data_IF_566335388816
#
_entry.id   IF_566335388816
#
_cell.length_a   1.000
_cell.length_b   1.000
_cell.length_c   1.000
_cell.angle_alpha   90.00
_cell.angle_beta   90.00
_cell.angle_gamma   90.00
#
_symmetry.space_group_name_H-M   'P 1'
#
loop_
_entity.id
_entity.type
_entity.pdbx_description
1 polymer ?
#
# COMPACT_ATOMS: atom_id res chain seq x y z
N UNK A 1 7.31 7.39 -22.10
CA UNK A 1 7.24 6.48 -21.09
C UNK A 1 5.91 6.86 -20.83
N UNK A 2 4.77 6.07 -20.62
CA UNK A 2 3.20 6.57 -20.69
C UNK A 2 3.57 6.41 -19.17
N UNK A 3 2.97 7.83 -17.98
CA UNK A 3 3.02 7.79 -16.93
C UNK A 3 2.39 6.78 -16.36
N UNK A 4 2.08 5.86 -15.89
CA UNK A 4 1.05 5.18 -15.52
C UNK A 4 0.79 5.18 -13.86
N UNK A 5 -0.49 5.45 -13.68
CA UNK A 5 -1.44 5.63 -11.87
C UNK A 5 -0.90 4.83 -11.20
N UNK A 6 -0.54 5.13 -10.26
CA UNK A 6 -0.05 4.27 -8.92
C UNK A 6 -0.90 4.17 -7.97
N UNK A 7 -1.18 2.46 -7.43
CA UNK A 7 -2.61 2.23 -6.57
C UNK A 7 -2.05 1.57 -5.57
N UNK A 8 -1.99 1.85 -4.15
CA UNK A 8 -1.35 0.78 -3.05
C UNK A 8 -2.68 0.25 -2.30
N UNK A 9 -2.54 -1.03 -1.85
CA UNK A 9 -3.45 -1.82 -0.91
C UNK A 9 -2.27 -2.12 0.26
N UNK A 10 -2.73 -1.98 1.02
CA UNK A 10 -2.01 -1.97 2.92
C UNK A 10 -3.15 -2.85 3.46
N UNK A 11 -2.62 -4.46 4.03
CA UNK A 11 -3.72 -4.98 4.58
C UNK A 11 -2.61 -4.96 6.12
N UNK A 12 -3.08 -4.47 6.95
CA UNK A 12 -2.54 -4.44 8.44
C UNK A 12 -3.47 -5.13 9.17
N UNK A 13 -1.92 -6.37 9.50
CA UNK A 13 -2.11 -7.78 10.16
C UNK A 13 -1.88 -7.67 11.91
N UNK A 14 -2.93 -8.45 12.43
CA UNK A 14 -3.20 -8.15 13.69
C UNK A 14 -1.79 -9.01 14.40
N UNK A 15 -1.72 -9.43 15.81
CA UNK A 15 -0.87 -10.26 16.49
C UNK A 15 -0.51 -11.20 15.92
N UNK A 16 -1.06 -12.08 15.24
CA UNK A 16 -0.71 -13.59 14.57
C UNK A 16 -0.65 -13.25 13.19
N UNK A 17 -0.99 -12.42 12.11
CA UNK A 17 -1.58 -12.26 11.26
C UNK A 17 -0.03 -11.06 10.53
N UNK A 18 0.64 -11.36 9.40
CA UNK A 18 1.53 -10.31 8.57
C UNK A 18 0.66 -9.38 7.92
N UNK A 19 1.06 -8.30 8.21
CA UNK A 19 0.91 -6.81 6.93
C UNK A 19 1.13 -6.93 5.90
N UNK A 20 0.83 -6.82 5.29
CA UNK A 20 1.60 -6.30 3.72
C UNK A 20 0.88 -5.21 2.67
N UNK A 21 1.92 -4.85 2.11
CA UNK A 21 1.78 -3.80 1.04
C UNK A 21 2.06 -4.33 -0.43
N UNK A 22 0.87 -4.08 -1.19
CA UNK A 22 0.95 -4.27 -2.23
C UNK A 22 1.03 -2.93 -3.38
N UNK A 23 1.36 -2.60 -4.96
CA UNK A 23 1.73 -1.46 -5.48
C UNK A 23 1.16 -2.02 -6.61
N UNK A 24 0.65 -1.69 -7.36
CA UNK A 24 -0.28 -1.76 -9.02
C UNK A 24 0.34 -0.28 -9.88
N UNK A 25 0.60 -0.78 -10.82
CA UNK A 25 0.60 0.53 -11.65
C UNK A 25 -0.37 -0.46 -12.88
N UNK A 26 -0.55 0.83 -13.08
CA UNK A 26 -2.26 1.17 -14.32
C UNK A 26 -1.57 1.33 -15.18
N UNK A 27 -1.53 0.80 -16.61
CA UNK A 27 -1.05 1.45 -17.81
C UNK A 27 -1.90 1.04 -19.02
N UNK A 28 -2.30 2.16 -19.29
CA UNK A 28 -3.78 2.18 -20.43
C UNK A 28 -4.83 0.57 -19.86
N UNK A 29 -4.74 -0.92 -20.42
CA UNK A 29 -5.87 -2.27 -19.92
C UNK A 29 -4.92 -2.76 -18.99
N UNK A 30 -3.90 -2.75 -18.77
CA UNK A 30 -3.43 -3.67 -18.05
C UNK A 30 -2.88 -3.47 -16.60
N UNK A 31 -2.71 -4.22 -16.09
CA UNK A 31 -2.57 -4.04 -14.14
C UNK A 31 -1.60 -4.85 -14.06
N UNK A 32 -0.38 -3.87 -13.60
CA UNK A 32 0.95 -4.94 -13.24
C UNK A 32 1.26 -4.47 -11.46
N UNK A 33 1.54 -5.63 -11.04
CA UNK A 33 1.74 -5.59 -9.79
C UNK A 33 3.41 -5.36 -9.19
N UNK A 34 3.91 -3.70 -9.67
CA UNK A 34 5.25 -3.71 -9.27
C UNK A 34 6.05 -3.61 -7.54
N UNK A 35 5.27 -4.20 -6.76
CA UNK A 35 5.90 -3.81 -5.56
C UNK A 35 4.51 -5.04 -4.98
N UNK A 36 5.27 -5.89 -3.91
CA UNK A 36 4.63 -6.72 -2.74
C UNK A 36 5.42 -6.47 -1.84
N UNK A 37 5.49 -6.00 -0.51
CA UNK A 37 6.22 -6.38 0.59
C UNK A 37 5.36 -7.04 1.63
N UNK A 38 5.42 -8.24 2.49
CA UNK A 38 5.18 -8.99 3.59
C UNK A 38 5.91 -8.09 4.57
N UNK A 39 5.65 -7.58 5.90
CA UNK A 39 6.09 -7.05 6.85
C UNK A 39 6.16 -8.38 8.15
N UNK A 40 7.37 -8.93 8.68
CA UNK A 40 7.91 -9.66 9.83
C UNK A 40 6.16 -9.27 10.36
N UNK A 41 5.97 -10.75 11.01
CA UNK A 41 4.95 -10.58 12.78
C UNK A 41 5.62 -9.75 13.59
N UNK A 42 4.61 -9.07 14.08
CA UNK A 42 4.50 -8.81 15.21
C UNK A 42 5.06 -6.82 15.00
N UNK A 43 5.62 -6.21 13.50
CA UNK A 43 6.23 -5.34 12.96
C UNK A 43 5.09 -4.36 13.29
N UNK A 44 5.51 -2.98 13.84
CA UNK A 44 4.72 -2.44 14.97
C UNK A 44 4.25 -1.73 13.96
N UNK A 45 2.66 -1.18 14.02
CA UNK A 45 2.24 -0.15 13.05
C UNK A 45 2.79 1.17 12.85
N UNK A 46 3.67 1.79 13.24
CA UNK A 46 4.38 2.87 12.86
C UNK A 46 5.60 2.70 12.14
N UNK A 47 5.69 1.41 12.26
CA UNK A 47 7.10 1.15 10.96
C UNK A 47 6.56 0.75 9.79
N UNK A 48 5.36 0.23 9.52
CA UNK A 48 4.47 -0.10 8.28
C UNK A 48 4.29 1.03 7.62
N UNK A 49 3.78 1.89 8.55
CA UNK A 49 3.09 3.16 8.14
C UNK A 49 4.18 3.83 7.40
N UNK A 50 5.25 4.31 8.61
CA UNK A 50 6.46 4.80 8.33
C UNK A 50 7.40 4.12 6.71
N UNK A 51 7.19 3.15 6.79
CA UNK A 51 7.76 2.34 5.23
C UNK A 51 6.61 2.47 3.82
N UNK A 52 5.88 2.89 4.41
CA UNK A 52 4.59 3.16 3.27
C UNK A 52 5.02 4.55 2.46
N UNK A 53 5.41 5.45 3.68
CA UNK A 53 5.28 6.51 3.90
C UNK A 53 6.71 7.25 2.56
N UNK A 54 7.73 6.33 3.30
CA UNK A 54 9.14 6.71 2.19
C UNK A 54 8.52 5.72 0.96
N UNK A 55 8.07 4.74 0.86
CA UNK A 55 7.59 4.49 -0.53
C UNK A 55 6.84 5.47 -1.43
N UNK A 56 5.64 6.17 -0.88
CA UNK A 56 5.06 7.17 -1.66
C UNK A 56 6.01 8.41 -1.57
N UNK A 57 6.44 9.28 -1.29
CA UNK A 57 7.33 9.83 -0.69
C UNK A 57 8.57 9.92 -2.26
N UNK A 58 9.17 8.55 -2.25
CA UNK A 58 9.93 8.48 -3.23
C UNK A 58 9.11 7.72 -5.12
N UNK A 59 8.16 7.83 -5.11
CA UNK A 59 7.35 7.58 -6.04
C UNK A 59 6.54 8.68 -6.80
N UNK A 60 6.11 9.34 -6.07
CA UNK A 60 5.71 10.36 -6.03
C UNK A 60 4.50 11.18 -7.35
N UNK A 61 3.87 9.87 -7.26
CA UNK A 61 2.41 9.13 -7.96
C UNK A 61 1.52 8.33 -7.51
N UNK A 62 1.55 8.13 -6.23
CA UNK A 62 0.47 7.32 -5.35
C UNK A 62 -0.71 7.53 -4.88
N UNK A 63 -1.55 7.67 -6.37
CA UNK A 63 -2.80 7.90 -5.67
C UNK A 63 -3.37 7.89 -4.68
N UNK A 64 -3.60 6.63 -4.26
CA UNK A 64 -4.64 6.01 -3.17
C UNK A 64 -3.56 5.15 -2.90
N UNK A 65 -4.01 4.94 -1.05
CA UNK A 65 -3.23 3.82 -0.04
C UNK A 65 -5.21 3.46 0.12
N UNK A 66 -4.95 2.16 -0.24
CA UNK A 66 -6.68 1.63 0.24
C UNK A 66 -6.11 0.51 1.45
N UNK A 67 -6.98 0.86 2.97
CA UNK A 67 -6.51 -0.19 3.63
C UNK A 67 -7.28 -1.08 4.19
N UNK A 68 -7.41 -2.08 4.39
CA UNK A 68 -8.47 -3.17 5.24
C UNK A 68 -8.68 -2.14 6.57
N UNK A 69 -10.08 -1.65 6.63
CA UNK A 69 -10.49 -1.68 8.19
C UNK A 69 -11.47 -2.77 8.41
N UNK A 70 -11.25 -3.64 9.46
CA UNK A 70 -12.59 -4.43 10.04
C UNK A 70 -13.57 -3.54 10.30
N UNK A 71 -14.68 -3.74 9.58
CA UNK A 71 -16.21 -2.74 9.83
C UNK A 71 -15.56 -1.89 8.28
N UNK A 72 -16.41 -2.05 7.65
CA UNK A 72 -17.15 -1.01 6.42
C UNK A 72 -17.35 0.14 5.92
N UNK A 73 -15.46 0.57 6.07
CA UNK A 73 -15.83 2.42 5.82
C UNK A 73 -13.98 2.35 4.94
N UNK A 74 -14.24 2.36 3.62
CA UNK A 74 -12.88 2.36 3.14
C UNK A 74 -12.38 3.57 2.88
N UNK A 75 -11.73 3.83 4.42
CA UNK A 75 -10.97 5.63 3.85
C UNK A 75 -9.80 5.63 3.22
N UNK A 76 -10.07 6.11 1.93
CA UNK A 76 -8.21 6.63 1.68
C UNK A 76 -7.95 7.87 3.06
N UNK A 77 -6.68 7.54 3.08
CA UNK A 77 -6.00 8.44 3.66
C UNK A 77 -4.91 8.86 2.52
N UNK A 78 -4.75 10.31 2.51
CA UNK A 78 -3.73 11.04 1.97
C UNK A 78 -2.89 11.28 2.83
N UNK A 79 -1.19 10.93 2.27
CA UNK A 79 -0.30 10.38 2.93
C UNK A 79 0.45 11.98 2.55
#
# INVERSE_FOLDING_TARGET
MKEGQLYAGLDLGRAQDHSVLAVIKQVEDQQQLIHCHQFPLKTSYGNVIGYVKVLCDRWNQVHKVLWTRLEWETTSWRI
#
